data_IF_924504858721
#
_entry.id   IF_924504858721
#
_cell.length_a   1.000
_cell.length_b   1.000
_cell.length_c   1.000
_cell.angle_alpha   90.00
_cell.angle_beta   90.00
_cell.angle_gamma   90.00
#
_symmetry.space_group_name_H-M   'P 1'
#
loop_
_entity.id
_entity.type
_entity.pdbx_description
1 polymer ?
#
# COMPACT_ATOMS: atom_id res chain seq x y z
N UNK A 1 -4.14 -5.05 7.61
CA UNK A 1 -4.38 -6.05 6.38
C UNK A 1 -4.08 -5.52 5.26
N UNK A 2 -3.93 -3.56 5.22
CA UNK A 2 -3.32 -3.33 3.97
C UNK A 2 -2.03 -4.09 3.60
N UNK A 3 -0.91 -4.44 4.48
CA UNK A 3 0.48 -4.45 4.55
C UNK A 3 0.40 -6.29 4.40
N UNK A 4 -0.69 -6.71 4.83
CA UNK A 4 -0.74 -8.42 4.24
C UNK A 4 -1.20 -8.75 3.18
N UNK A 5 -2.10 -7.54 2.58
CA UNK A 5 -2.99 -7.91 0.88
C UNK A 5 -1.80 -7.24 0.10
N UNK A 6 -0.76 -6.49 0.28
CA UNK A 6 0.36 -5.69 -0.75
C UNK A 6 1.57 -7.22 -0.08
N UNK A 7 1.83 -7.54 1.02
CA UNK A 7 2.59 -8.84 0.52
C UNK A 7 2.11 -10.32 -0.53
N UNK A 8 0.43 -10.12 -0.28
CA UNK A 8 0.32 -11.71 -1.00
C UNK A 8 0.33 -11.03 -2.60
N UNK A 9 0.22 -9.73 -2.77
CA UNK A 9 0.12 -9.53 -3.96
C UNK A 9 1.74 -9.25 -4.52
N UNK A 10 2.30 -9.29 -3.99
CA UNK A 10 4.22 -9.66 -4.54
C UNK A 10 4.32 -11.35 -4.81
N UNK A 11 4.23 -11.65 -3.67
CA UNK A 11 4.18 -13.17 -4.05
C UNK A 11 2.85 -13.70 -2.33
N UNK A 12 2.69 -14.83 -2.73
CA UNK A 12 1.95 -15.88 -1.89
C UNK A 12 2.83 -17.00 -1.85
N UNK A 13 3.32 -17.43 -0.87
CA UNK A 13 3.93 -18.51 -0.55
C UNK A 13 2.87 -20.02 -0.30
N UNK A 14 1.50 -19.58 -0.35
CA UNK A 14 0.97 -20.71 -0.25
C UNK A 14 0.04 -20.62 -1.62
N UNK A 15 0.46 -20.16 -2.79
CA UNK A 15 -0.18 -20.25 -3.85
C UNK A 15 0.95 -20.79 -4.45
N UNK A 16 1.09 -22.59 -5.21
CA UNK A 16 1.87 -22.57 -6.02
C UNK A 16 2.18 -22.05 -7.65
N UNK A 17 0.96 -21.42 -7.31
CA UNK A 17 1.38 -20.52 -8.85
C UNK A 17 1.59 -19.19 -8.91
N UNK A 18 2.35 -18.49 -7.62
CA UNK A 18 2.61 -17.24 -7.72
C UNK A 18 4.14 -17.29 -6.84
N UNK A 19 4.53 -16.75 -7.72
CA UNK A 19 5.95 -16.10 -7.51
C UNK A 19 6.54 -14.50 -7.28
N UNK A 20 7.71 -14.35 -6.68
CA UNK A 20 8.38 -13.12 -6.60
C UNK A 20 9.22 -12.77 -7.78
N UNK A 21 9.30 -13.38 -8.99
CA UNK A 21 9.67 -13.23 -10.51
C UNK A 21 8.86 -11.99 -11.00
N UNK A 22 7.73 -12.21 -10.87
CA UNK A 22 6.99 -10.87 -11.35
C UNK A 22 7.16 -9.44 -11.02
N UNK A 23 7.35 -10.00 -9.37
CA UNK A 23 7.70 -8.54 -8.62
C UNK A 23 9.10 -8.37 -8.92
N UNK A 24 9.78 -8.67 -9.34
CA UNK A 24 11.46 -8.69 -8.99
C UNK A 24 11.42 -8.25 -10.48
N UNK A 25 10.99 -8.33 -11.43
CA UNK A 25 10.76 -7.72 -12.93
C UNK A 25 10.39 -6.30 -12.95
N UNK A 26 9.43 -6.45 -12.35
CA UNK A 26 8.98 -4.64 -12.08
C UNK A 26 9.75 -4.35 -11.67
N UNK A 27 10.44 -4.74 -9.96
CA UNK A 27 11.67 -3.40 -9.33
C UNK A 27 12.55 -3.29 -10.48
N UNK A 28 13.21 -4.27 -10.84
CA UNK A 28 14.34 -4.07 -11.96
C UNK A 28 14.30 -3.32 -13.10
N UNK A 29 13.19 -3.05 -14.08
CA UNK A 29 12.81 -2.92 -15.34
C UNK A 29 13.34 -1.74 -15.15
N UNK A 30 14.06 -0.54 -15.93
CA UNK A 30 13.58 0.78 -16.19
C UNK A 30 12.98 1.22 -17.25
N UNK A 31 12.19 0.42 -18.11
CA UNK A 31 10.95 1.04 -18.96
C UNK A 31 9.86 1.14 -18.18
N UNK A 32 9.65 0.39 -17.96
CA UNK A 32 8.01 -0.11 -17.15
C UNK A 32 7.92 -0.06 -15.61
N UNK A 33 9.25 -0.19 -14.81
CA UNK A 33 8.93 -0.78 -13.76
C UNK A 33 9.67 0.39 -12.66
N UNK A 34 10.52 -0.28 -11.44
CA UNK A 34 11.39 0.79 -10.69
C UNK A 34 12.99 1.15 -10.82
N UNK A 35 13.18 0.41 -12.11
CA UNK A 35 14.73 0.58 -12.61
C UNK A 35 15.79 0.32 -11.41
N UNK A 36 15.19 -0.15 -9.68
CA UNK A 36 16.10 -0.48 -8.59
C UNK A 36 17.37 -1.66 -8.74
N UNK A 37 18.40 -1.31 -8.38
CA UNK A 37 19.05 -2.66 -8.70
C UNK A 37 19.01 -3.21 -7.71
N UNK A 38 19.51 -4.79 -7.76
CA UNK A 38 19.44 -6.27 -7.36
C UNK A 38 17.79 -6.10 -7.02
N UNK A 39 17.01 -6.06 -8.34
CA UNK A 39 15.28 -6.56 -7.82
C UNK A 39 14.59 -7.54 -7.05
N UNK A 40 15.93 -8.81 -6.88
CA UNK A 40 15.23 -10.39 -6.07
C UNK A 40 15.65 -9.82 -4.67
N UNK A 41 17.00 -9.04 -4.78
CA UNK A 41 16.62 -8.66 -2.77
C UNK A 41 15.27 -7.51 -2.66
N UNK A 42 15.53 -6.33 -3.05
CA UNK A 42 14.25 -5.77 -3.17
C UNK A 42 13.03 -6.11 -3.15
N UNK A 43 12.62 -6.91 -4.03
CA UNK A 43 11.46 -7.74 -3.64
C UNK A 43 11.04 -8.56 -2.66
N UNK A 44 12.30 -9.35 -2.21
CA UNK A 44 12.17 -10.04 -1.21
C UNK A 44 12.29 -9.51 -0.03
N UNK A 45 12.87 -8.09 0.19
CA UNK A 45 12.71 -7.52 1.13
C UNK A 45 11.79 -6.69 1.59
N UNK A 46 11.11 -6.39 0.72
CA UNK A 46 9.76 -5.43 0.42
C UNK A 46 8.68 -6.84 1.09
N UNK A 47 8.56 -7.63 0.53
CA UNK A 47 7.75 -9.07 0.83
C UNK A 47 7.64 -9.21 2.20
N UNK A 48 9.20 -9.25 2.72
CA UNK A 48 9.41 -10.11 3.75
C UNK A 48 9.01 -9.05 5.04
N UNK A 49 9.33 -7.83 4.93
CA UNK A 49 8.98 -6.62 5.47
C UNK A 49 7.40 -6.24 5.81
N UNK A 50 6.62 -6.46 4.76
CA UNK A 50 5.11 -6.26 4.42
C UNK A 50 4.55 -7.80 5.21
N UNK A 51 4.82 -9.03 5.08
CA UNK A 51 4.26 -10.44 5.23
C UNK A 51 4.43 -10.55 6.73
N UNK A 52 5.56 -9.99 7.71
CA UNK A 52 6.15 -10.15 8.68
C UNK A 52 5.86 -9.35 9.77
N UNK A 53 6.19 -8.33 8.83
CA UNK A 53 5.16 -6.71 9.34
C UNK A 53 3.76 -6.64 10.31
N UNK A 54 2.80 -7.48 8.94
CA UNK A 54 1.35 -7.33 8.74
C UNK A 54 1.21 -8.79 10.30
N UNK A 55 2.00 -9.60 10.58
CA UNK A 55 2.05 -10.46 11.42
C UNK A 55 2.07 -9.73 13.03
N UNK A 56 3.70 -9.23 12.99
CA UNK A 56 4.01 -8.97 13.93
C UNK A 56 3.10 -7.35 14.82
N UNK A 57 2.96 -7.08 13.69
CA UNK A 57 1.83 -5.40 14.19
C UNK A 57 0.39 -6.50 14.31
N UNK A 58 -0.36 -7.17 13.69
CA UNK A 58 -1.30 -7.86 14.62
C UNK A 58 -0.90 -8.01 15.88
N UNK A 59 0.29 -9.34 16.14
CA UNK A 59 0.64 -9.68 17.23
C UNK A 59 0.65 -8.34 18.45
N UNK A 60 0.82 -7.54 18.17
CA UNK A 60 1.49 -6.41 18.78
C UNK A 60 3.04 -6.72 19.45
N UNK A 61 4.56 -7.80 18.74
CA UNK A 61 5.11 -8.16 19.07
C UNK A 61 6.57 -7.10 18.56
N UNK A 62 7.47 -7.02 18.65
CA UNK A 62 8.36 -6.30 18.15
C UNK A 62 8.17 -5.06 17.70
N UNK A 63 6.88 -3.92 17.78
CA UNK A 63 6.18 -2.90 17.10
C UNK A 63 7.49 -2.06 16.67
N UNK A 64 7.87 -1.55 17.68
CA UNK A 64 8.86 -0.29 17.52
C UNK A 64 9.92 -0.97 15.92
N UNK A 65 10.17 -1.84 16.34
CA UNK A 65 11.42 -2.51 15.77
C UNK A 65 11.15 -2.56 13.72
N UNK A 66 9.65 -3.61 14.09
CA UNK A 66 8.97 -3.33 12.63
C UNK A 66 8.66 -2.51 11.97
N UNK A 67 8.31 -1.95 12.82
CA UNK A 67 7.53 -0.28 11.97
C UNK A 67 8.26 -0.09 11.05
N UNK A 68 9.87 0.40 11.20
CA UNK A 68 10.95 0.95 10.71
C UNK A 68 11.63 0.52 9.24
N UNK A 69 11.10 -1.11 9.00
CA UNK A 69 11.33 -1.71 7.58
C UNK A 69 10.03 -1.09 7.09
N UNK A 70 8.90 -1.12 7.55
CA UNK A 70 7.67 -0.80 7.01
C UNK A 70 7.69 0.78 6.64
N UNK A 71 7.89 1.43 7.61
CA UNK A 71 8.22 2.80 6.87
C UNK A 71 8.90 3.26 5.98
N UNK A 72 10.53 2.19 5.65
CA UNK A 72 11.43 2.50 4.51
C UNK A 72 10.49 1.95 3.45
N UNK A 73 9.65 0.98 3.08
CA UNK A 73 8.72 0.80 1.94
C UNK A 73 7.53 1.77 1.58
N UNK A 74 7.10 1.98 2.84
CA UNK A 74 6.26 3.83 2.04
C UNK A 74 7.15 4.94 1.67
N UNK A 75 8.48 4.72 2.45
CA UNK A 75 9.40 6.18 1.63
C UNK A 75 9.64 5.71 0.26
N UNK A 76 9.84 4.22 -0.13
CA UNK A 76 10.65 4.15 -1.27
C UNK A 76 8.86 4.07 -2.37
N UNK A 77 8.16 3.51 -1.77
CA UNK A 77 6.82 3.77 -2.58
C UNK A 77 6.28 5.21 -2.95
N UNK A 78 6.92 6.17 -2.06
CA UNK A 78 6.38 7.30 -2.42
C UNK A 78 7.19 7.61 -3.79
N UNK A 79 8.85 7.45 -3.42
CA UNK A 79 9.44 8.15 -4.43
C UNK A 79 9.92 7.67 -5.77
N UNK A 80 9.17 6.19 -5.70
CA UNK A 80 9.60 5.36 -7.07
C UNK A 80 8.01 5.21 -7.68
N UNK A 81 6.75 5.29 -7.14
CA UNK A 81 5.71 4.82 -7.84
C UNK A 81 4.73 6.49 -7.73
N UNK A 82 4.53 6.83 -6.06
CA UNK A 82 3.34 7.77 -6.13
C UNK A 82 4.06 9.30 -6.07
N UNK A 83 5.33 9.62 -6.35
CA UNK A 83 5.79 10.62 -6.27
C UNK A 83 4.98 11.73 -7.56
N UNK A 84 5.29 11.01 -8.84
CA UNK A 84 4.44 11.86 -10.48
C UNK A 84 3.17 12.26 -9.92
N UNK A 85 2.40 11.29 -9.59
CA UNK A 85 1.55 11.62 -9.61
C UNK A 85 0.47 12.49 -8.05
N UNK A 86 1.40 12.95 -7.48
CA UNK A 86 0.62 14.03 -6.37
C UNK A 86 0.33 13.24 -5.14
N UNK A 87 -0.31 14.67 -5.04
CA UNK A 87 -0.93 13.98 -3.23
C UNK A 87 -2.69 12.54 -3.09
N UNK A 88 -3.05 13.09 -3.83
CA UNK A 88 -4.63 12.42 -3.70
C UNK A 88 -4.34 10.91 -4.53
N UNK A 89 -5.02 9.89 -3.40
CA UNK A 89 -5.14 8.89 -3.84
C UNK A 89 -6.04 8.31 -5.24
N UNK A 90 -7.01 9.54 -4.86
CA UNK A 90 -8.80 9.33 -5.84
C UNK A 90 -8.50 10.54 -6.28
N UNK A 91 -8.70 10.82 -7.68
CA UNK A 91 -9.27 12.34 -8.56
C UNK A 91 -10.35 13.10 -8.15
N UNK A 92 -10.16 13.89 -6.73
CA UNK A 92 -10.97 14.83 -6.62
C UNK A 92 -10.85 16.30 -6.63
N UNK A 93 -11.25 16.87 -8.21
CA UNK A 93 -11.00 18.20 -8.56
C UNK A 93 -11.37 19.47 -7.15
N UNK A 94 -12.30 18.59 -6.42
CA UNK A 94 -12.96 19.85 -5.10
C UNK A 94 -11.63 19.95 -3.92
N UNK A 95 -11.03 19.15 -3.97
CA UNK A 95 -9.94 19.00 -2.85
C UNK A 95 -8.69 19.58 -2.76
N UNK A 96 -8.33 20.62 -2.00
CA UNK A 96 -7.07 21.44 -1.63
C UNK A 96 -6.10 21.00 -2.43
N UNK A 97 -5.87 20.06 -2.58
CA UNK A 97 -4.51 19.12 -2.86
C UNK A 97 -4.79 18.56 -4.20
N UNK A 98 -5.84 18.43 -5.08
CA UNK A 98 -6.33 18.26 -6.48
C UNK A 98 -4.89 18.10 -7.28
N UNK A 99 -5.07 17.02 -8.32
CA UNK A 99 -4.07 17.06 -9.41
C UNK A 99 -4.28 18.29 -10.29
N UNK A 100 -3.31 18.87 -10.82
CA UNK A 100 -3.70 19.27 -12.18
C UNK A 100 -4.57 18.25 -13.41
N UNK A 101 -4.72 17.32 -13.34
CA UNK A 101 -5.37 16.30 -13.95
C UNK A 101 -6.76 16.14 -13.72
N UNK A 102 -6.75 16.16 -12.28
CA UNK A 102 -8.12 15.73 -11.64
C UNK A 102 -9.49 16.07 -12.42
N UNK A 103 -9.86 17.38 -12.56
CA UNK A 103 -11.10 17.59 -13.42
C UNK A 103 -11.57 17.11 -14.80
N UNK A 104 -10.15 16.96 -15.48
CA UNK A 104 -10.11 15.77 -16.99
C UNK A 104 -10.37 14.77 -16.76
N UNK A 105 -9.74 14.05 -15.36
CA UNK A 105 -10.02 12.52 -15.38
C UNK A 105 -11.46 12.53 -14.61
N UNK A 106 -12.13 13.25 -14.26
CA UNK A 106 -13.14 13.04 -13.38
C UNK A 106 -14.10 13.17 -14.97
N UNK A 107 -13.96 14.39 -15.78
CA UNK A 107 -14.84 14.28 -16.87
C UNK A 107 -14.76 13.40 -17.99
N UNK A 108 -13.87 12.27 -18.43
CA UNK A 108 -13.37 10.97 -18.84
C UNK A 108 -13.86 10.34 -18.41
N UNK A 109 -14.14 9.99 -16.58
CA UNK A 109 -14.68 9.13 -16.35
C UNK A 109 -16.32 9.52 -16.54
N UNK A 110 -17.14 10.86 -16.32
CA UNK A 110 -18.20 10.80 -16.59
C UNK A 110 -18.64 10.31 -17.59
N UNK A 111 -17.66 10.05 -19.01
CA UNK A 111 -18.16 10.04 -20.49
C UNK A 111 -17.97 8.17 -20.66
N UNK A 112 -16.91 7.74 -19.97
CA UNK A 112 -17.09 6.22 -19.44
C UNK A 112 -17.99 5.53 -18.94
N UNK A 113 -18.62 6.52 -18.20
CA UNK A 113 -19.92 6.09 -16.98
C UNK A 113 -21.20 5.62 -18.54
N UNK A 114 -21.40 6.98 -19.23
CA UNK A 114 -22.47 7.30 -20.22
C UNK A 114 -22.40 6.15 -21.34
N UNK A 115 -21.25 5.71 -21.77
CA UNK A 115 -21.08 4.76 -22.79
C UNK A 115 -21.74 3.55 -21.84
N UNK A 116 -21.14 2.93 -20.66
CA UNK A 116 -21.10 1.92 -20.23
C UNK A 116 -22.73 1.91 -19.68
N UNK A 117 -23.33 2.88 -19.59
CA UNK A 117 -25.22 3.30 -19.15
C UNK A 117 -26.03 2.44 -20.47
N UNK A 118 -25.32 3.37 -21.97
CA UNK A 118 -25.72 3.42 -22.79
C UNK A 118 -25.94 1.70 -23.61
N UNK A 119 -24.39 0.94 -23.10
CA UNK A 119 -24.07 -0.20 -24.30
C UNK A 119 -23.80 -1.53 -23.16
N UNK A 120 -23.93 -1.09 -21.96
CA UNK A 120 -23.64 -1.81 -20.94
C UNK A 120 -24.44 -2.42 -19.95
N UNK A 121 -24.12 -3.31 -19.07
CA UNK A 121 -25.29 -2.83 -17.50
C UNK A 121 -24.89 -2.73 -16.58
N UNK A 122 -25.15 -1.18 -16.24
CA UNK A 122 -24.30 -0.15 -15.30
C UNK A 122 -24.92 -0.56 -14.22
N UNK A 123 -26.26 -1.11 -14.06
CA UNK A 123 -26.49 -1.00 -12.80
C UNK A 123 -26.03 -2.73 -12.21
N UNK A 124 -25.20 -3.54 -12.80
CA UNK A 124 -25.02 -4.87 -12.41
C UNK A 124 -23.76 -4.63 -12.24
N UNK A 125 -22.48 -3.91 -12.63
CA UNK A 125 -21.30 -3.14 -12.81
C UNK A 125 -20.76 -2.54 -11.36
N UNK A 126 -22.13 -1.81 -10.85
CA UNK A 126 -21.87 -0.50 -9.92
C UNK A 126 -22.82 -1.46 -8.45
N UNK A 127 -23.33 -2.39 -8.84
CA UNK A 127 -24.01 -3.43 -7.66
C UNK A 127 -23.44 -2.94 -6.28
N UNK A 128 -22.15 -4.01 -6.34
CA UNK A 128 -21.02 -3.75 -5.51
C UNK A 128 -20.08 -2.13 -5.19
N UNK A 129 -20.47 -1.35 -5.86
CA UNK A 129 -19.74 0.26 -5.20
C UNK A 129 -19.64 1.14 -6.90
N UNK A 130 -19.53 2.00 -6.38
CA UNK A 130 -19.26 3.22 -8.17
C UNK A 130 -17.91 3.00 -8.28
N UNK A 131 -18.09 3.34 -9.32
CA UNK A 131 -16.63 3.24 -10.37
C UNK A 131 -15.60 4.42 -9.92
N UNK A 132 -14.56 4.77 -9.78
CA UNK A 132 -13.68 5.37 -9.70
C UNK A 132 -12.54 5.66 -10.26
N UNK A 133 -12.24 7.05 -10.05
CA UNK A 133 -11.04 7.17 -10.95
C UNK A 133 -10.16 7.47 -10.16
N UNK A 134 -9.25 6.47 -10.45
CA UNK A 134 -7.40 6.47 -9.24
C UNK A 134 -6.42 7.15 -9.79
N UNK A 135 -5.74 8.26 -8.60
CA UNK A 135 -4.54 9.22 -9.37
C UNK A 135 -3.22 8.10 -8.97
N UNK A 136 -4.00 7.25 -8.33
CA UNK A 136 -2.68 6.60 -7.36
C UNK A 136 -1.37 7.38 -6.48
N UNK A 137 -1.64 8.67 -6.27
CA UNK A 137 -0.90 9.31 -5.34
C UNK A 137 -0.42 9.44 -4.04
N UNK A 138 0.56 9.91 -3.53
CA UNK A 138 1.53 9.69 -1.85
C UNK A 138 -0.02 9.28 -1.37
N UNK A 139 -1.27 9.42 -1.12
CA UNK A 139 -1.96 10.05 0.26
C UNK A 139 -1.43 9.00 0.94
N UNK A 140 -2.13 7.55 0.39
CA UNK A 140 -2.58 6.37 1.12
C UNK A 140 -0.79 5.57 2.31
N UNK A 141 0.45 5.96 1.16
CA UNK A 141 1.95 5.46 1.67
C UNK A 141 2.39 6.32 2.73
N UNK A 142 1.67 7.77 2.29
CA UNK A 142 1.95 9.08 3.81
C UNK A 142 1.14 8.44 5.09
N UNK A 143 -0.26 8.61 4.52
CA UNK A 143 -1.07 7.78 6.11
C UNK A 143 -0.15 6.69 6.82
N UNK A 144 -0.02 5.29 5.72
CA UNK A 144 0.50 4.55 6.70
C UNK A 144 2.06 4.93 7.03
N UNK A 145 2.58 5.61 6.45
CA UNK A 145 4.29 6.38 7.45
C UNK A 145 3.96 6.90 8.66
N UNK A 146 2.63 7.83 8.71
CA UNK A 146 2.45 8.11 10.04
C UNK A 146 2.25 7.59 10.75
N UNK A 147 1.04 6.52 10.97
CA UNK A 147 0.85 5.64 12.02
C UNK A 147 1.75 4.77 11.94
N UNK A 148 3.10 4.52 11.32
CA UNK A 148 3.95 3.52 11.72
C UNK A 148 4.82 4.77 12.34
N UNK A 149 4.76 5.64 11.98
CA UNK A 149 5.46 6.17 12.98
C UNK A 149 5.04 6.49 14.20
N UNK A 150 3.71 6.28 14.57
CA UNK A 150 3.41 7.03 15.60
C UNK A 150 3.72 5.80 16.92
N UNK A 151 3.14 4.22 15.86
CA UNK A 151 3.52 2.94 16.68
C UNK A 151 5.54 2.88 17.01
N UNK A 152 6.18 3.44 16.19
CA UNK A 152 7.58 3.30 16.67
C UNK A 152 7.86 4.53 18.14
N UNK A 153 7.23 5.41 18.08
CA UNK A 153 7.40 6.20 19.44
C UNK A 153 6.40 5.54 20.36
N UNK A 154 5.47 5.31 20.38
CA UNK A 154 4.11 4.89 21.18
C UNK A 154 4.33 3.17 21.67
N UNK A 155 4.93 2.47 21.01
CA UNK A 155 4.88 0.82 21.30
C UNK A 155 3.34 0.38 20.99
N UNK A 156 3.32 -0.46 20.81
CA UNK A 156 2.18 -1.89 20.94
C UNK A 156 1.17 -1.85 21.95
N UNK A 157 0.98 -0.78 22.82
CA UNK A 157 0.15 -0.38 23.73
C UNK A 157 0.10 -1.53 24.73
N UNK A 158 -0.45 -1.59 25.76
CA UNK A 158 -0.83 -2.23 27.07
C UNK A 158 -1.90 -3.71 27.20
N UNK A 159 -3.20 -3.51 26.61
CA UNK A 159 -4.29 -4.27 26.46
C UNK A 159 -4.07 -5.90 26.32
N UNK A 160 -3.50 -5.72 24.12
CA UNK A 160 -3.42 -6.89 23.63
C UNK A 160 -2.04 -7.12 23.15
N UNK A 161 -0.90 -6.39 23.21
CA UNK A 161 0.08 -6.53 23.25
C UNK A 161 1.09 -7.74 23.60
N UNK A 162 1.73 -8.35 22.67
CA UNK A 162 2.93 -9.08 23.27
C UNK A 162 3.86 -8.89 24.02
N UNK A 163 3.76 -7.73 23.30
CA UNK A 163 5.39 -6.80 23.95
C UNK A 163 5.20 -6.48 25.38
N UNK A 164 4.03 -6.18 25.65
CA UNK A 164 3.74 -6.03 27.11
C UNK A 164 3.62 -6.61 28.22
N UNK A 165 3.37 -8.15 27.78
CA UNK A 165 3.00 -9.32 28.37
C UNK A 165 4.51 -9.86 28.60
N UNK A 166 5.50 -9.59 27.40
CA UNK A 166 6.67 -10.22 27.60
C UNK A 166 7.36 -9.77 28.85
N UNK A 167 7.29 -7.96 28.47
CA UNK A 167 7.93 -6.92 29.11
C UNK A 167 7.42 -7.00 30.83
N UNK A 168 6.58 -7.46 31.17
CA UNK A 168 5.85 -7.43 32.53
C UNK A 168 6.51 -8.81 33.08
N UNK A 169 6.74 -9.93 32.14
CA UNK A 169 6.82 -10.86 32.80
C UNK A 169 8.43 -10.86 33.24
N UNK A 170 9.52 -10.03 32.46
CA UNK A 170 10.76 -10.15 33.04
C UNK A 170 11.13 -8.98 33.57
N UNK A 171 10.46 -8.08 34.02
CA UNK A 171 10.26 -6.80 35.09
C UNK A 171 10.19 -7.42 36.27
N UNK A 172 9.98 -8.86 36.65
CA UNK A 172 9.39 -9.22 38.47
C UNK A 172 10.89 -10.32 38.25
#
# INVERSE_FOLDING_TARGET
PGFWVAANNKWNPFDGNSSIDSTAEWFGNAEWGLGLPLPYVNAYMAWGAEYFGAILLLLGLGVRWISIPLMMTMIVAVATVHWEHGWQALNDPKSAFASEHASEAIERLAAAKDILKEHGDYDWLTEFGSIVSSNNGMEWAATYFVMLLALLCVGAGRWVSLDYWIARRFRR
#
